data_IF_090396826907
#
_entry.id   IF_090396826907
#
_cell.length_a   1.000
_cell.length_b   1.000
_cell.length_c   1.000
_cell.angle_alpha   90.00
_cell.angle_beta   90.00
_cell.angle_gamma   90.00
#
_symmetry.space_group_name_H-M   'P 1'
#
loop_
_entity.id
_entity.type
_entity.pdbx_description
1 polymer ?
#
# COMPACT_ATOMS: atom_id res chain seq x y z
N UNK A 1 8.51 -9.00 -11.57
CA UNK A 1 9.08 -7.56 -12.30
C UNK A 1 8.58 -8.18 -13.70
N UNK A 2 9.03 -9.05 -14.27
CA UNK A 2 8.72 -9.35 -16.09
C UNK A 2 6.68 -9.05 -15.98
N UNK A 3 5.90 -9.36 -15.08
CA UNK A 3 4.58 -9.50 -15.03
C UNK A 3 3.88 -7.73 -15.11
N UNK A 4 4.60 -6.77 -14.14
CA UNK A 4 4.21 -5.32 -14.38
C UNK A 4 5.08 -4.78 -15.50
N UNK A 5 6.17 -5.29 -16.43
CA UNK A 5 6.86 -4.88 -17.42
C UNK A 5 6.00 -4.88 -18.82
N UNK A 6 4.75 -6.14 -18.48
CA UNK A 6 4.24 -6.77 -19.91
C UNK A 6 2.69 -5.85 -19.27
N UNK A 7 2.38 -4.97 -18.60
CA UNK A 7 1.43 -3.99 -18.26
C UNK A 7 1.81 -2.52 -18.73
N UNK A 8 2.94 -2.29 -18.16
CA UNK A 8 3.41 -0.84 -18.51
C UNK A 8 3.56 -1.11 -20.40
N UNK A 9 4.10 -1.93 -20.80
CA UNK A 9 3.99 -2.42 -22.22
C UNK A 9 2.54 -2.27 -23.30
N UNK A 10 1.58 -2.56 -22.49
CA UNK A 10 0.16 -2.57 -22.69
C UNK A 10 -0.29 -3.55 -22.99
N UNK A 11 0.09 -4.47 -22.57
CA UNK A 11 -0.68 -6.41 -22.34
C UNK A 11 -1.60 -5.94 -21.64
N UNK A 12 -2.78 -6.29 -21.69
CA UNK A 12 -4.13 -6.87 -20.93
C UNK A 12 -4.13 -8.03 -20.34
N UNK A 13 -5.69 -7.96 -20.12
CA UNK A 13 -6.13 -9.21 -19.36
C UNK A 13 -6.51 -10.46 -20.65
N UNK A 14 -6.31 -10.36 -21.62
CA UNK A 14 -6.43 -11.20 -22.88
C UNK A 14 -5.33 -12.03 -23.19
N UNK A 15 -4.00 -11.46 -22.20
CA UNK A 15 -2.97 -12.33 -22.51
C UNK A 15 -2.95 -13.04 -21.63
N UNK A 16 -2.49 -14.42 -22.17
CA UNK A 16 -2.18 -15.67 -21.63
C UNK A 16 -1.54 -15.93 -20.66
N UNK A 17 0.07 -14.99 -20.58
CA UNK A 17 0.99 -15.13 -20.17
C UNK A 17 0.87 -14.26 -18.93
N UNK A 18 0.04 -12.93 -18.69
CA UNK A 18 -0.29 -12.23 -18.33
C UNK A 18 -0.68 -13.01 -16.77
N UNK A 19 -2.16 -13.49 -17.28
CA UNK A 19 -3.50 -14.38 -16.57
C UNK A 19 -2.74 -15.52 -16.29
N UNK A 20 -1.62 -16.30 -16.42
CA UNK A 20 -0.88 -17.02 -15.85
C UNK A 20 -0.12 -16.97 -14.79
N UNK A 21 0.75 -15.64 -14.81
CA UNK A 21 1.23 -15.07 -13.74
C UNK A 21 0.60 -14.52 -12.74
N UNK A 22 -0.73 -13.90 -12.80
CA UNK A 22 -1.54 -13.46 -11.79
C UNK A 22 -1.83 -14.83 -11.23
N UNK A 23 -2.41 -15.66 -11.97
CA UNK A 23 -3.03 -16.85 -10.86
C UNK A 23 -1.79 -17.59 -10.00
N UNK A 24 -1.03 -17.24 -10.70
CA UNK A 24 0.57 -17.96 -9.88
C UNK A 24 0.94 -17.18 -8.98
N UNK A 25 0.69 -15.37 -8.77
CA UNK A 25 0.55 -14.76 -7.63
C UNK A 25 -0.66 -14.84 -6.58
N UNK A 26 -1.79 -15.36 -6.93
CA UNK A 26 -2.78 -15.67 -6.11
C UNK A 26 -2.83 -16.66 -5.74
N UNK A 27 -2.04 -17.63 -5.97
CA UNK A 27 -2.12 -19.13 -5.20
C UNK A 27 -1.20 -18.68 -4.37
N UNK A 28 0.29 -18.14 -4.19
CA UNK A 28 0.96 -18.22 -3.34
C UNK A 28 0.97 -17.06 -2.46
N UNK A 29 0.19 -16.20 -2.63
CA UNK A 29 -0.34 -15.64 -1.87
C UNK A 29 1.52 -14.53 -1.29
N UNK A 30 1.12 -13.30 -0.34
CA UNK A 30 2.38 -12.82 0.25
C UNK A 30 2.75 -13.87 1.00
N UNK A 31 4.33 -13.43 1.12
CA UNK A 31 4.98 -14.06 2.09
C UNK A 31 6.27 -13.64 2.93
N UNK A 32 7.38 -14.03 3.18
CA UNK A 32 8.18 -13.27 4.24
C UNK A 32 9.39 -13.10 3.01
N UNK A 33 9.46 -11.94 2.16
CA UNK A 33 9.90 -11.58 0.79
C UNK A 33 9.50 -9.90 0.96
N UNK A 34 9.71 -8.59 1.38
CA UNK A 34 9.24 -7.85 0.96
C UNK A 34 9.25 -7.38 -0.46
N UNK A 35 10.37 -7.35 -0.58
CA UNK A 35 10.93 -6.94 -2.13
C UNK A 35 9.43 -7.63 -3.39
N UNK A 36 9.60 -8.63 -3.24
CA UNK A 36 8.70 -9.34 -4.33
C UNK A 36 7.48 -9.42 -3.47
N UNK A 37 6.84 -8.76 -2.29
CA UNK A 37 5.17 -8.41 -2.00
C UNK A 37 5.07 -6.83 -2.73
N UNK A 38 6.15 -5.94 -2.88
CA UNK A 38 6.06 -4.82 -2.79
C UNK A 38 5.74 -4.84 -5.10
N UNK A 39 6.72 -5.39 -5.59
CA UNK A 39 6.33 -5.73 -6.93
C UNK A 39 4.94 -6.50 -7.38
N UNK A 40 4.78 -7.67 -6.54
CA UNK A 40 3.41 -8.13 -6.56
C UNK A 40 2.46 -7.54 -6.11
N UNK A 41 1.94 -6.37 -4.90
CA UNK A 41 1.03 -6.02 -4.90
C UNK A 41 0.60 -4.89 -6.03
N UNK A 42 1.82 -4.18 -6.70
CA UNK A 42 1.68 -3.40 -8.19
C UNK A 42 0.79 -4.22 -9.20
N UNK A 43 1.08 -5.43 -9.37
CA UNK A 43 0.43 -6.51 -10.70
C UNK A 43 -0.74 -6.53 -10.06
N UNK A 44 -0.63 -7.17 -8.82
CA UNK A 44 -2.30 -7.39 -8.33
C UNK A 44 -3.31 -6.08 -8.92
N UNK A 45 -3.08 -5.15 -7.82
CA UNK A 45 -3.10 -3.76 -8.07
C UNK A 45 -4.00 -3.14 -9.70
N UNK A 46 -2.84 -3.61 -10.62
CA UNK A 46 -2.93 -3.23 -11.70
C UNK A 46 -4.53 -4.32 -12.52
N UNK A 47 -4.11 -5.12 -11.87
CA UNK A 47 -5.15 -6.49 -12.04
C UNK A 47 -6.48 -6.39 -12.00
N UNK A 48 -6.74 -5.48 -10.77
CA UNK A 48 -7.92 -5.41 -9.86
C UNK A 48 -8.53 -6.88 -9.44
N UNK A 49 -10.01 -6.60 -9.02
CA UNK A 49 -11.25 -7.70 -9.16
C UNK A 49 -11.08 -8.71 -7.67
N UNK A 50 -11.36 -9.85 -7.81
CA UNK A 50 -11.55 -10.66 -6.40
C UNK A 50 -9.65 -10.90 -6.28
N UNK A 51 -9.32 -10.96 -7.14
CA UNK A 51 -7.92 -11.54 -6.72
C UNK A 51 -6.77 -10.23 -6.53
N UNK A 52 -7.09 -8.79 -6.80
CA UNK A 52 -6.52 -7.65 -6.05
C UNK A 52 -7.36 -8.09 -4.35
N UNK A 53 -8.75 -7.99 -4.18
CA UNK A 53 -8.96 -7.88 -2.94
C UNK A 53 -8.33 -9.02 -1.72
N UNK A 54 -8.53 -10.26 -1.92
CA UNK A 54 -7.78 -11.16 -1.02
C UNK A 54 -6.32 -10.74 -1.20
N UNK A 55 -5.51 -10.47 -2.17
CA UNK A 55 -4.11 -9.93 -2.07
C UNK A 55 -4.24 -8.56 -0.84
N UNK A 56 -4.68 -7.80 -1.14
CA UNK A 56 -4.48 -6.99 -0.20
C UNK A 56 -4.93 -7.19 1.51
N UNK A 57 -6.17 -7.64 1.35
CA UNK A 57 -6.36 -7.88 2.85
C UNK A 57 -5.48 -8.36 3.49
N UNK A 58 -4.48 -9.55 2.82
CA UNK A 58 -3.86 -10.47 3.58
C UNK A 58 -2.42 -9.43 3.85
N UNK A 59 -2.21 -9.05 2.85
CA UNK A 59 -0.93 -7.95 2.85
C UNK A 59 -0.64 -7.05 3.80
N UNK A 60 -2.22 -6.23 3.57
CA UNK A 60 -2.20 -4.96 4.36
C UNK A 60 -2.21 -5.56 6.21
N UNK A 61 -3.40 -6.32 6.10
CA UNK A 61 -3.16 -6.45 7.28
C UNK A 61 -1.72 -7.33 8.23
N UNK A 62 -1.36 -7.93 7.29
CA UNK A 62 -0.10 -8.20 8.11
C UNK A 62 1.36 -7.17 7.82
N UNK A 63 0.78 -6.14 6.85
CA UNK A 63 1.62 -5.02 7.71
C UNK A 63 1.86 -4.21 8.31
N UNK A 64 0.48 -4.56 8.81
CA UNK A 64 0.34 -3.37 9.55
C UNK A 64 -0.01 -3.91 11.27
N UNK A 65 -0.45 -5.06 11.08
CA UNK A 65 0.39 -5.84 12.77
C UNK A 65 1.80 -5.95 13.05
N UNK A 66 2.55 -6.09 11.79
CA UNK A 66 4.27 -5.66 12.09
C UNK A 66 4.57 -4.88 12.08
N UNK A 67 4.07 -3.48 12.28
CA UNK A 67 4.63 -2.34 12.68
C UNK A 67 5.14 -2.61 13.73
N UNK A 68 6.07 -1.62 14.28
CA UNK A 68 6.44 -1.08 15.24
C UNK A 68 5.57 -0.21 16.22
N UNK A 69 4.97 -0.58 16.97
CA UNK A 69 4.44 0.29 17.84
C UNK A 69 4.78 0.99 18.96
N UNK A 70 5.87 0.64 19.46
CA UNK A 70 6.57 1.40 20.60
C UNK A 70 7.91 2.08 20.44
N UNK A 71 8.31 2.66 21.36
CA UNK A 71 10.05 3.47 21.41
C UNK A 71 10.46 4.11 20.37
N UNK A 72 11.51 3.77 20.04
CA UNK A 72 12.18 4.48 19.15
C UNK A 72 11.76 4.32 17.71
N UNK A 73 11.37 3.39 17.80
CA UNK A 73 11.04 2.12 16.20
C UNK A 73 9.50 2.07 15.91
N UNK A 74 9.10 3.06 17.03
CA UNK A 74 7.39 2.88 16.38
C UNK A 74 7.21 3.28 14.66
N UNK A 75 6.13 2.95 14.56
CA UNK A 75 5.81 3.30 12.97
C UNK A 75 6.74 2.74 11.46
N UNK A 76 7.38 2.01 12.49
CA UNK A 76 9.13 1.57 11.13
C UNK A 76 8.49 -0.10 11.03
N UNK A 77 9.33 -0.69 10.08
CA UNK A 77 9.58 -2.35 10.16
C UNK A 77 10.52 -2.85 10.32
N UNK A 78 11.11 -3.74 11.06
CA UNK A 78 12.38 -4.43 11.34
C UNK A 78 12.28 -5.45 10.48
N UNK A 79 13.47 -5.97 10.02
CA UNK A 79 13.27 -6.67 9.03
C UNK A 79 12.99 -8.41 9.30
N UNK A 80 12.57 -9.20 8.50
CA UNK A 80 12.33 -10.41 8.91
C UNK A 80 13.24 -11.23 9.07
N UNK A 81 13.46 -12.35 9.85
CA UNK A 81 14.57 -13.60 9.72
C UNK A 81 14.92 -14.24 8.21
N UNK A 82 13.73 -14.68 7.44
CA UNK A 82 13.34 -15.35 6.21
C UNK A 82 13.68 -13.97 5.19
N UNK A 83 14.24 -12.78 5.40
CA UNK A 83 13.81 -11.79 4.01
C UNK A 83 15.28 -11.56 3.97
N UNK A 84 15.85 -12.14 3.04
CA UNK A 84 17.67 -11.65 2.97
C UNK A 84 17.87 -9.89 1.78
N UNK A 85 16.44 -9.64 1.45
CA UNK A 85 17.18 -8.47 1.20
C UNK A 85 17.04 -7.61 2.10
N UNK A 86 15.46 -7.68 3.21
CA UNK A 86 15.54 -7.18 4.45
C UNK A 86 16.25 -6.80 5.07
N UNK A 87 17.52 -7.69 5.53
CA UNK A 87 18.36 -8.43 6.28
C UNK A 87 19.39 -7.33 5.54
N UNK A 88 20.06 -7.25 4.30
CA UNK A 88 20.66 -6.95 4.07
C UNK A 88 20.63 -4.99 3.83
N UNK A 89 19.44 -4.54 3.60
CA UNK A 89 19.11 -3.34 3.87
C UNK A 89 18.94 -2.88 5.15
N UNK A 90 18.67 -3.64 5.88
CA UNK A 90 17.93 -3.29 7.57
C UNK A 90 16.96 -2.52 7.52
N UNK A 91 16.57 -1.92 8.80
CA UNK A 91 15.13 -1.67 9.21
C UNK A 91 14.64 -0.33 8.16
N UNK A 92 15.89 0.71 7.60
CA UNK A 92 15.05 1.61 6.50
C UNK A 92 14.69 0.88 5.44
N UNK A 93 15.08 0.17 4.75
CA UNK A 93 14.88 -0.56 3.52
C UNK A 93 13.68 -1.60 3.69
N UNK A 94 13.63 -2.17 4.74
CA UNK A 94 12.32 -3.07 5.35
C UNK A 94 11.40 -1.55 5.55
N UNK A 95 10.93 -0.65 6.04
CA UNK A 95 10.04 0.59 6.25
C UNK A 95 10.25 1.25 4.96
N UNK A 96 10.40 1.42 3.95
CA UNK A 96 10.66 1.89 2.75
C UNK A 96 9.82 1.16 1.92
N UNK A 97 10.05 -0.03 1.84
CA UNK A 97 9.42 -0.99 1.03
C UNK A 97 7.85 -1.13 1.64
N UNK A 98 7.83 -1.22 3.28
CA UNK A 98 7.16 -1.51 3.77
C UNK A 98 5.67 -0.45 3.13
N UNK A 99 5.78 0.63 3.37
CA UNK A 99 5.76 2.00 3.39
C UNK A 99 5.14 2.10 1.78
N UNK A 100 6.08 1.74 0.69
CA UNK A 100 5.83 1.83 -0.47
C UNK A 100 4.28 0.64 -1.25
N UNK A 101 4.36 -0.66 -0.09
CA UNK A 101 3.69 -1.13 -0.74
C UNK A 101 2.33 -0.93 -0.32
N UNK A 102 2.21 -0.25 1.06
CA UNK A 102 0.82 0.47 1.42
C UNK A 102 0.07 1.45 0.49
N UNK A 103 1.48 2.55 0.16
CA UNK A 103 1.05 3.49 -0.74
C UNK A 103 0.45 3.24 -2.29
N UNK A 104 0.47 1.73 -2.68
CA UNK A 104 0.50 1.68 -4.08
C UNK A 104 -1.40 1.80 -3.84
N UNK A 105 -2.15 1.82 -2.81
CA UNK A 105 -3.65 2.34 -3.72
C UNK A 105 -3.52 3.70 -3.48
N UNK A 106 -2.81 5.02 -3.16
CA UNK A 106 -3.03 6.00 -3.64
C UNK A 106 -1.99 6.67 -4.91
N UNK A 107 -1.31 6.10 -4.70
CA UNK A 107 0.12 6.46 -5.82
C UNK A 107 -0.16 6.22 -7.52
N UNK A 108 -1.05 4.83 -7.50
CA UNK A 108 -0.82 4.53 -8.99
C UNK A 108 -2.65 4.59 -9.24
N UNK A 109 -2.77 5.01 -10.40
CA UNK A 109 -3.92 4.74 -11.04
C UNK A 109 -3.75 3.75 -11.69
N UNK A 110 -4.48 2.66 -11.70
CA UNK A 110 -4.73 1.06 -12.23
C UNK A 110 -4.80 1.00 -13.70
N UNK A 111 -3.63 0.44 -14.62
CA UNK A 111 -2.91 0.64 -15.62
C UNK A 111 -4.01 -0.30 -16.60
N UNK A 112 -5.13 -1.49 -15.71
CA UNK A 112 -6.03 -2.07 -16.61
C UNK A 112 -7.24 -1.34 -16.39
N UNK A 113 -8.11 -1.18 -17.09
CA UNK A 113 -9.74 -0.91 -16.48
C UNK A 113 -10.16 -2.37 -15.75
N UNK A 114 -11.40 -1.68 -14.31
CA UNK A 114 -11.68 -2.52 -13.54
C UNK A 114 -12.23 -3.78 -14.55
N UNK A 115 -12.08 -4.88 -13.84
CA UNK A 115 -13.20 -5.61 -14.50
C UNK A 115 -14.44 -5.97 -14.49
N UNK A 116 -15.07 -5.62 -15.66
CA UNK A 116 -16.42 -5.60 -15.54
C UNK A 116 -17.43 -6.49 -14.83
N UNK A 117 -17.87 -6.63 -14.22
CA UNK A 117 -18.39 -7.59 -12.54
C UNK A 117 -19.08 -7.98 -13.81
N UNK A 118 -18.98 -9.56 -12.88
CA UNK A 118 -20.37 -10.08 -13.15
C UNK A 118 -21.29 -10.01 -12.07
N UNK A 119 -21.97 -9.14 -11.92
CA UNK A 119 -23.50 -8.85 -11.10
C UNK A 119 -23.36 -8.34 -9.89
N UNK A 120 -23.57 -6.87 -9.82
CA UNK A 120 -23.79 -6.57 -8.64
C UNK A 120 -23.19 -6.68 -7.45
N UNK A 121 -22.01 -5.77 -6.75
CA UNK A 121 -22.17 -5.19 -5.77
C UNK A 121 -21.76 -3.68 -5.86
N UNK A 122 -22.80 -2.53 -5.81
CA UNK A 122 -22.41 -1.94 -5.17
C UNK A 122 -21.37 -1.32 -4.53
N UNK A 123 -20.32 -0.64 -5.02
CA UNK A 123 -19.41 -0.19 -4.34
C UNK A 123 -19.17 0.86 -3.22
N UNK A 124 -19.78 0.65 -1.96
CA UNK A 124 -19.53 1.52 -0.85
C UNK A 124 -18.70 2.16 -1.08
N UNK A 125 -18.60 3.64 -1.69
CA UNK A 125 -17.28 4.72 -2.21
C UNK A 125 -17.99 5.51 -0.82
N UNK A 126 -17.63 4.97 0.46
CA UNK A 126 -18.13 5.19 1.88
C UNK A 126 -16.25 5.42 2.24
N UNK A 127 -15.66 5.91 1.66
CA UNK A 127 -14.61 6.68 2.64
C UNK A 127 -15.08 7.99 3.06
N UNK A 128 -15.59 8.01 4.41
CA UNK A 128 -15.67 9.34 4.95
C UNK A 128 -14.75 10.70 5.00
N UNK A 129 -15.11 11.66 4.00
CA UNK A 129 -13.76 12.62 4.21
C UNK A 129 -13.13 13.10 5.03
N UNK A 130 -12.01 12.69 4.81
CA UNK A 130 -11.11 13.10 5.87
C UNK A 130 -11.28 14.46 7.07
N UNK A 131 -10.98 14.06 8.19
CA UNK A 131 -11.29 15.47 9.03
C UNK A 131 -11.24 16.69 8.78
N UNK A 132 -11.57 17.63 8.59
CA UNK A 132 -11.08 19.17 8.27
C UNK A 132 -10.51 19.44 9.39
N UNK A 133 -8.78 19.57 9.08
CA UNK A 133 -7.74 20.12 10.13
C UNK A 133 -8.72 21.59 10.62
N UNK A 134 -8.69 21.64 11.80
CA UNK A 134 -8.71 22.71 12.03
C UNK A 134 -8.09 23.99 11.95
N UNK A 135 -8.26 24.79 11.01
CA UNK A 135 -7.33 25.88 11.09
C UNK A 135 -7.31 26.50 12.78
N UNK A 136 -5.75 26.46 13.27
CA UNK A 136 -5.61 27.19 14.35
C UNK A 136 -5.82 28.62 14.28
N UNK A 137 -6.96 28.68 15.07
CA UNK A 137 -7.24 30.30 14.99
C UNK A 137 -5.80 31.16 15.03
N UNK A 138 -5.64 32.02 14.34
CA UNK A 138 -4.36 32.90 14.64
C UNK A 138 -4.86 33.48 15.98
N UNK A 139 -3.52 33.70 17.26
CA UNK A 139 -3.89 34.45 18.11
C UNK A 139 -2.84 35.53 17.26
N UNK A 140 -3.99 36.86 17.84
CA UNK A 140 -3.70 38.47 17.63
C UNK A 140 -2.48 38.06 18.42
N UNK A 141 -1.41 39.20 18.42
CA UNK A 141 0.22 39.00 19.22
C UNK A 141 -0.34 40.72 19.86
N UNK A 142 -1.29 41.09 20.07
CA UNK A 142 -1.60 42.74 20.80
C UNK A 142 -2.68 42.72 21.76
N UNK A 143 -2.08 42.76 23.14
CA UNK A 143 -2.77 43.16 24.22
C UNK A 143 -1.90 43.18 25.16
N UNK A 144 -1.30 44.47 25.29
CA UNK A 144 -0.55 45.21 26.63
C UNK A 144 -0.53 44.92 27.38
N UNK A 145 1.15 45.12 27.75
CA UNK A 145 1.78 44.92 29.05
C UNK A 145 1.68 45.71 29.61
N UNK A 146 0.65 46.09 30.66
CA UNK A 146 0.90 47.35 32.36
C UNK A 146 1.55 46.59 33.02
N UNK A 147 2.64 47.25 33.31
CA UNK A 147 3.60 47.40 34.07
C UNK A 147 2.60 47.82 35.81
N UNK A 148 3.01 47.15 36.46
CA UNK A 148 1.99 47.43 37.96
C UNK A 148 3.32 48.20 39.02
N UNK A 149 2.62 49.28 39.26
CA UNK A 149 3.34 50.34 40.28
C UNK A 149 3.82 49.61 41.61
#
# INVERSE_FOLDING_TARGET
MALLSRMYLGKNRNDNDLRAGVALIDKRGPYDNLYYNYFATQVMKNWGGAEWDRWNGRLRDDLIAWQGVEGDEKGSWAPRDRDDYSRAGGRLLTTCLATLTLEVYYRYKPLLPEPAEAGGFEAASGLAPAPKVRESESVDPGQDLKEPK
#
